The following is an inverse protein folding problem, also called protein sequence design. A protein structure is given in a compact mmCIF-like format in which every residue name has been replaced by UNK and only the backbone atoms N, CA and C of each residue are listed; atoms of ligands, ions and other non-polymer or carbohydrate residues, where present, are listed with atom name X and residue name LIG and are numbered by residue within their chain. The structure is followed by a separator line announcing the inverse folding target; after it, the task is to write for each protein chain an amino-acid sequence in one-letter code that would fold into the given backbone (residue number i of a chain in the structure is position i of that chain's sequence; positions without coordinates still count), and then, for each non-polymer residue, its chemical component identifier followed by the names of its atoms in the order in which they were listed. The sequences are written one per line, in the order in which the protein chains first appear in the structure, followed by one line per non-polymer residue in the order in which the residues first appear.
data_IF_178339564956
#
_entry.id   IF_178339564956
#
_cell.length_a   1.000
_cell.length_b   1.000
_cell.length_c   1.000
_cell.angle_alpha   90.00
_cell.angle_beta   90.00
_cell.angle_gamma   90.00
#
_symmetry.space_group_name_H-M   'P 1'
#
loop_
_entity.id
_entity.type
_entity.pdbx_description
1 polymer ?
#
# COMPACT_ATOMS: atom_id res chain seq x y z
N UNK A 1 4.93 -0.56 7.11
CA UNK A 1 5.51 -2.07 6.70
C UNK A 1 6.20 -2.38 8.18
N UNK A 2 6.32 -3.92 7.58
CA UNK A 2 7.67 -4.61 8.70
C UNK A 2 8.30 -5.30 7.77
N UNK A 3 9.74 -5.22 8.64
CA UNK A 3 10.43 -5.89 8.01
C UNK A 3 11.02 -7.29 8.56
N UNK A 4 10.84 -8.21 7.18
CA UNK A 4 10.73 -9.35 7.52
C UNK A 4 11.81 -10.30 6.70
N UNK A 5 12.64 -10.84 7.52
CA UNK A 5 13.40 -11.95 7.47
C UNK A 5 12.96 -12.96 6.13
N UNK A 6 13.58 -13.28 5.00
CA UNK A 6 13.21 -14.03 4.08
C UNK A 6 14.76 -14.88 3.68
N UNK A 7 14.94 -15.85 2.95
CA UNK A 7 15.44 -16.41 1.69
C UNK A 7 14.75 -16.56 0.64
N UNK A 8 16.06 -16.35 -0.21
CA UNK A 8 15.63 -16.40 -1.53
C UNK A 8 16.44 -17.66 -2.01
N UNK A 9 14.97 -18.04 -2.78
CA UNK A 9 16.16 -18.74 -4.27
C UNK A 9 15.90 -18.54 -5.24
N UNK A 10 17.12 -17.92 -5.83
CA UNK A 10 17.68 -17.34 -6.86
C UNK A 10 17.22 -18.29 -9.09
N UNK A 11 17.04 -19.64 -8.03
CA UNK A 11 16.62 -20.43 -9.17
C UNK A 11 18.42 -20.93 -10.14
N UNK A 12 19.42 -20.70 -9.66
CA UNK A 12 20.69 -20.68 -10.17
C UNK A 12 21.08 -19.35 -10.80
N UNK A 13 20.18 -18.11 -10.77
CA UNK A 13 20.25 -16.68 -11.33
C UNK A 13 21.76 -16.12 -10.73
N UNK A 14 22.56 -15.10 -10.97
CA UNK A 14 23.44 -14.56 -10.22
C UNK A 14 22.61 -13.51 -9.32
N UNK A 15 23.17 -13.55 -8.21
CA UNK A 15 22.96 -12.67 -6.97
C UNK A 15 22.68 -11.34 -7.23
N UNK A 16 21.61 -10.77 -7.43
CA UNK A 16 21.43 -9.14 -7.98
C UNK A 16 22.19 -8.29 -6.84
N UNK A 17 22.89 -7.38 -7.47
CA UNK A 17 23.75 -5.92 -7.43
C UNK A 17 22.77 -5.03 -6.23
N UNK A 18 22.87 -4.63 -5.11
CA UNK A 18 22.36 -3.40 -4.73
C UNK A 18 22.33 -2.30 -5.96
N UNK A 19 21.81 -1.57 -5.81
CA UNK A 19 21.30 -0.08 -6.31
C UNK A 19 21.74 0.84 -5.22
N UNK A 20 22.19 1.87 -5.96
CA UNK A 20 23.11 3.49 -5.20
C UNK A 20 22.08 3.23 -4.27
N UNK A 21 20.56 2.99 -3.79
CA UNK A 21 19.87 3.38 -2.68
C UNK A 21 19.88 2.10 -1.66
N UNK A 22 20.53 0.61 -2.20
CA UNK A 22 20.80 -0.05 -1.33
C UNK A 22 20.02 -1.22 -1.39
N UNK A 23 19.36 -0.88 -2.57
CA UNK A 23 17.71 -1.91 -3.10
C UNK A 23 18.30 -2.38 -3.97
N UNK A 24 17.64 -4.08 -3.83
CA UNK A 24 18.21 -5.03 -4.83
C UNK A 24 16.48 -5.31 -5.50
N UNK A 25 16.61 -5.16 -6.74
CA UNK A 25 15.73 -6.30 -7.54
C UNK A 25 15.81 -7.59 -7.60
N UNK A 26 15.00 -8.29 -7.04
CA UNK A 26 14.78 -9.54 -7.54
C UNK A 26 14.43 -10.02 -8.79
N UNK A 27 15.20 -11.08 -9.36
CA UNK A 27 15.26 -11.41 -10.50
C UNK A 27 13.42 -12.00 -10.62
N UNK A 28 12.57 -12.09 -11.85
CA UNK A 28 11.94 -12.54 -12.35
C UNK A 28 11.60 -14.12 -11.62
N UNK A 29 10.62 -14.48 -11.43
CA UNK A 29 10.52 -15.82 -10.50
C UNK A 29 11.63 -16.36 -9.19
N UNK A 30 11.86 -15.29 -8.93
CA UNK A 30 12.69 -15.56 -7.62
C UNK A 30 11.35 -16.08 -6.63
N UNK A 31 11.97 -17.55 -5.88
CA UNK A 31 11.12 -17.95 -4.53
C UNK A 31 11.36 -17.19 -2.99
N UNK A 32 10.35 -16.87 -2.64
CA UNK A 32 10.58 -15.79 -1.43
C UNK A 32 10.30 -16.93 -0.38
N UNK A 33 10.93 -17.39 0.25
CA UNK A 33 10.62 -18.11 1.61
C UNK A 33 10.94 -17.45 3.00
N UNK A 34 9.73 -16.99 3.60
CA UNK A 34 10.15 -16.30 4.60
C UNK A 34 10.01 -16.97 6.01
N UNK A 35 10.90 -16.38 6.87
CA UNK A 35 11.79 -17.55 8.22
C UNK A 35 9.95 -17.14 9.00
N UNK A 36 9.98 -18.46 9.82
CA UNK A 36 9.04 -18.81 10.39
C UNK A 36 9.81 -19.02 12.34
N UNK A 37 9.16 -18.90 13.21
CA UNK A 37 9.85 -19.82 14.49
C UNK A 37 8.60 -20.12 14.88
N UNK A 38 9.42 -21.72 15.91
CA UNK A 38 8.75 -22.11 16.91
C UNK A 38 8.36 -21.81 18.00
N UNK A 39 6.99 -22.01 18.36
CA UNK A 39 6.49 -21.60 20.37
C UNK A 39 7.06 -22.65 20.93
N UNK A 40 7.42 -22.66 22.06
CA UNK A 40 7.44 -23.71 22.92
C UNK A 40 6.73 -24.84 22.62
N UNK A 41 5.20 -24.17 22.26
CA UNK A 41 3.65 -25.33 22.36
C UNK A 41 3.66 -25.98 20.26
N UNK A 42 4.89 -25.74 20.08
CA UNK A 42 4.77 -26.42 18.66
C UNK A 42 3.90 -25.16 17.37
N UNK A 43 3.65 -24.16 17.96
CA UNK A 43 3.11 -22.96 17.36
C UNK A 43 4.15 -22.41 15.90
N UNK A 44 3.61 -22.48 14.77
CA UNK A 44 4.94 -21.25 13.77
C UNK A 44 4.23 -20.19 13.71
N UNK A 45 5.20 -19.23 13.96
CA UNK A 45 5.08 -17.59 13.61
C UNK A 45 5.64 -17.29 12.43
N UNK A 46 5.09 -16.00 11.59
CA UNK A 46 6.01 -15.28 10.89
C UNK A 46 6.64 -14.37 11.39
N UNK A 47 7.38 -13.63 11.01
CA UNK A 47 8.59 -12.99 12.10
C UNK A 47 8.34 -11.31 11.20
N UNK A 48 8.14 -10.22 11.74
CA UNK A 48 7.91 -9.65 11.58
C UNK A 48 9.03 -8.24 12.53
N UNK A 49 9.36 -7.22 11.90
CA UNK A 49 10.48 -6.72 12.79
C UNK A 49 9.74 -4.83 12.35
N UNK A 50 9.29 -3.95 13.39
CA UNK A 50 9.18 -2.47 13.24
C UNK A 50 10.62 -1.59 12.38
N UNK A 51 11.67 -2.15 12.99
CA UNK A 51 12.88 -1.26 12.61
C UNK A 51 14.59 -2.04 12.21
N UNK A 52 15.43 -1.43 11.74
CA UNK A 52 16.49 -2.21 11.36
C UNK A 52 17.29 -2.39 12.73
N UNK A 53 17.15 -2.27 14.21
CA UNK A 53 17.89 -2.02 15.04
C UNK A 53 17.05 -3.75 16.01
N UNK A 54 15.45 -3.55 15.87
CA UNK A 54 15.09 -4.85 16.21
C UNK A 54 15.60 -6.01 15.45
N UNK A 55 15.85 -5.99 13.64
CA UNK A 55 16.40 -7.03 13.00
C UNK A 55 17.78 -7.19 13.64
N UNK A 56 18.57 -6.45 13.94
CA UNK A 56 20.24 -6.52 13.82
C UNK A 56 20.60 -6.77 15.86
N UNK A 57 19.00 -6.38 16.83
CA UNK A 57 19.56 -7.24 17.79
C UNK A 57 19.06 -8.86 17.74
N UNK A 58 17.90 -9.17 16.85
CA UNK A 58 17.57 -10.83 16.97
C UNK A 58 18.56 -11.44 16.09
N UNK A 59 19.37 -11.25 15.01
CA UNK A 59 20.64 -11.06 13.87
C UNK A 59 21.87 -11.79 15.33
N UNK A 60 22.28 -12.97 15.86
CA UNK A 60 22.90 -13.52 16.69
C UNK A 60 24.49 -13.30 16.02
N UNK A 61 24.45 -13.57 14.98
CA UNK A 61 25.30 -13.48 13.79
C UNK A 61 25.33 -12.81 12.49
N UNK A 62 25.93 -10.79 12.71
CA UNK A 62 25.52 -10.42 11.60
C UNK A 62 26.30 -10.81 10.49
N UNK A 63 27.61 -11.53 10.48
CA UNK A 63 28.37 -11.42 9.43
C UNK A 63 27.46 -13.01 8.33
N UNK A 64 26.13 -13.38 8.70
CA UNK A 64 25.72 -14.40 7.98
C UNK A 64 24.14 -13.45 7.14
N UNK A 65 24.94 -12.65 6.58
CA UNK A 65 23.75 -11.40 5.73
C UNK A 65 22.14 -11.97 5.85
N UNK A 66 21.16 -11.73 6.75
CA UNK A 66 19.92 -12.36 6.54
C UNK A 66 19.39 -11.45 5.38
N UNK A 67 19.18 -11.52 4.45
CA UNK A 67 18.17 -11.10 3.25
C UNK A 67 17.02 -10.71 4.17
N UNK A 68 16.35 -9.05 3.72
CA UNK A 68 14.96 -8.69 4.43
C UNK A 68 13.77 -8.03 3.83
N UNK A 69 13.50 -8.40 3.11
CA UNK A 69 11.89 -7.70 2.74
C UNK A 69 10.84 -6.72 3.84
N UNK A 70 10.78 -5.95 2.79
CA UNK A 70 9.26 -4.97 3.23
C UNK A 70 8.17 -5.13 2.91
N UNK A 71 7.05 -5.93 4.03
CA UNK A 71 6.11 -6.16 3.42
C UNK A 71 5.06 -5.25 4.24
N UNK A 72 3.46 -5.33 3.62
CA UNK A 72 2.87 -4.55 4.44
C UNK A 72 2.06 -5.38 5.38
N UNK A 73 1.47 -5.03 6.17
CA UNK A 73 0.33 -6.05 7.33
C UNK A 73 -0.53 -6.80 6.53
N UNK A 74 -1.08 -6.20 4.99
CA UNK A 74 -2.17 -7.12 4.20
C UNK A 74 -1.37 -8.01 3.43
N UNK A 75 -0.08 -8.22 3.39
CA UNK A 75 0.71 -9.03 2.92
C UNK A 75 1.22 -10.35 3.58
N UNK A 76 1.67 -9.70 4.98
CA UNK A 76 1.34 -11.23 6.13
C UNK A 76 0.11 -11.51 6.58
N UNK A 77 -0.94 -10.78 6.18
CA UNK A 77 -2.26 -11.13 6.57
C UNK A 77 -2.52 -12.08 5.41
N UNK A 78 -2.43 -11.69 4.37
CA UNK A 78 -2.54 -13.22 3.07
C UNK A 78 -1.89 -14.24 2.99
N UNK A 79 -0.49 -13.84 3.76
CA UNK A 79 0.26 -15.12 4.38
C UNK A 79 0.19 -16.44 5.49
N UNK A 80 -0.32 -15.58 6.43
CA UNK A 80 -1.05 -16.24 7.43
C UNK A 80 -2.55 -16.77 7.00
N UNK A 81 -3.37 -16.37 7.00
CA UNK A 81 -4.77 -17.36 6.13
C UNK A 81 -4.26 -18.04 5.00
N UNK A 82 -3.72 -17.81 3.75
CA UNK A 82 -3.47 -19.19 3.44
C UNK A 82 -2.55 -20.22 3.68
N UNK A 83 -1.34 -20.32 4.95
CA UNK A 83 -0.92 -21.15 5.28
C UNK A 83 -1.27 -21.95 6.46
N UNK A 84 -1.97 -23.62 6.03
CA UNK A 84 -2.38 -23.83 7.15
C UNK A 84 -1.52 -23.80 8.45
N UNK A 85 -0.51 -24.13 8.16
CA UNK A 85 0.95 -24.20 9.42
C UNK A 85 0.74 -22.93 10.38
N UNK A 86 0.91 -21.88 9.55
CA UNK A 86 1.00 -20.58 10.13
C UNK A 86 -0.32 -20.16 11.31
N UNK A 87 0.37 -19.94 12.51
CA UNK A 87 -0.45 -19.86 13.44
C UNK A 87 -0.69 -18.73 13.88
N UNK A 88 0.26 -17.37 12.96
CA UNK A 88 0.16 -15.73 13.26
C UNK A 88 1.44 -15.47 13.09
N UNK A 89 1.99 -14.33 13.52
CA UNK A 89 3.13 -13.64 13.15
C UNK A 89 3.35 -12.80 14.65
N UNK A 90 4.75 -12.59 15.01
CA UNK A 90 5.58 -12.01 15.96
C UNK A 90 6.17 -11.27 15.53
N UNK A 91 6.23 -9.73 16.25
CA UNK A 91 6.93 -8.76 15.52
C UNK A 91 7.73 -8.37 16.97
N UNK A 92 8.83 -7.88 16.64
CA UNK A 92 10.19 -8.05 17.58
C UNK A 92 10.10 -8.93 18.63
N UNK A 93 10.83 -10.17 17.87
CA UNK A 93 10.84 -11.65 19.02
C UNK A 93 11.92 -11.09 20.01
N UNK A 94 11.43 -11.23 20.86
CA UNK A 94 12.50 -11.08 21.81
C UNK A 94 11.25 -10.46 23.32
N UNK A 95 12.55 -9.19 23.96
CA UNK A 95 11.74 -9.06 25.55
C UNK A 95 10.78 -8.11 24.85
N UNK A 96 10.47 -7.34 24.04
CA UNK A 96 9.26 -6.49 23.24
C UNK A 96 8.37 -7.25 22.28
N UNK A 97 8.36 -8.02 22.78
CA UNK A 97 7.97 -9.17 21.72
C UNK A 97 6.47 -9.17 21.54
N UNK A 98 5.76 -8.79 20.02
CA UNK A 98 3.74 -8.90 19.89
C UNK A 98 3.77 -9.90 19.21
N UNK A 99 2.89 -10.99 20.14
CA UNK A 99 2.18 -11.88 19.03
C UNK A 99 1.15 -11.32 18.61
N UNK A 100 0.83 -12.07 17.62
CA UNK A 100 -0.31 -11.46 16.85
C UNK A 100 -0.90 -13.14 16.73
N UNK A 101 -1.64 -13.89 16.83
CA UNK A 101 -2.27 -15.10 16.77
C UNK A 101 -3.42 -15.06 15.15
N UNK A 102 -3.75 -15.89 14.49
CA UNK A 102 -4.00 -15.88 13.16
C UNK A 102 -5.72 -15.61 13.20
N UNK A 103 -6.44 -15.57 14.21
CA UNK A 103 -7.64 -15.22 14.26
C UNK A 103 -8.57 -13.62 14.53
N UNK A 104 -6.69 -13.09 14.93
CA UNK A 104 -6.96 -11.48 15.04
C UNK A 104 -6.35 -11.17 14.20
N UNK A 105 -5.53 -11.67 13.32
CA UNK A 105 -4.67 -10.99 11.69
C UNK A 105 -5.86 -11.08 11.11
N UNK A 106 -6.38 -11.99 11.06
CA UNK A 106 -8.10 -12.26 9.89
C UNK A 106 -9.04 -11.03 10.17
N UNK A 107 -9.01 -11.29 11.67
CA UNK A 107 -10.35 -9.65 11.75
C UNK A 107 -10.62 -8.39 11.85
N UNK A 108 -8.84 -8.51 12.27
CA UNK A 108 -8.06 -6.79 11.53
C UNK A 108 -8.01 -6.79 10.66
N UNK A 109 -7.37 -7.59 9.38
CA UNK A 109 -8.38 -7.73 7.92
C UNK A 109 -9.28 -7.17 7.53
N UNK A 110 -10.45 -8.16 8.20
CA UNK A 110 -11.95 -7.96 7.58
C UNK A 110 -12.20 -6.28 7.98
N UNK A 111 -12.06 -6.12 9.20
CA UNK A 111 -12.32 -4.64 9.48
C UNK A 111 -11.30 -3.27 8.61
N UNK A 112 -11.10 -3.72 8.49
CA UNK A 112 -9.92 -2.96 7.22
C UNK A 112 -10.71 -2.68 5.74
N UNK A 113 -10.54 -3.99 5.72
CA UNK A 113 -11.79 -4.12 4.38
C UNK A 113 -13.10 -3.62 4.30
N UNK A 114 -13.68 -3.92 5.67
CA UNK A 114 -15.01 -3.69 5.74
C UNK A 114 -14.90 -1.80 5.28
N UNK A 115 -13.96 -0.92 6.67
CA UNK A 115 -13.75 0.28 6.16
C UNK A 115 -13.40 0.85 4.75
N UNK A 116 -12.72 -0.01 4.56
CA UNK A 116 -12.36 0.61 2.93
C UNK A 116 -13.25 0.44 1.60
N UNK A 117 -14.22 -0.60 2.24
CA UNK A 117 -15.48 -0.56 1.32
C UNK A 117 -16.43 0.42 1.13
N UNK A 118 -16.82 0.60 2.80
CA UNK A 118 -17.71 1.69 3.29
C UNK A 118 -16.76 3.28 2.95
N UNK A 119 -15.70 3.54 3.16
CA UNK A 119 -15.28 5.02 2.33
C UNK A 119 -15.76 4.98 0.90
N UNK A 120 -15.14 3.70 0.46
CA UNK A 120 -15.44 3.79 -1.81
C UNK A 120 -16.79 3.76 -1.35
N UNK A 121 -17.57 3.43 -0.87
CA UNK A 121 -19.10 3.29 -1.09
C UNK A 121 -20.02 5.15 -0.69
N UNK A 122 -19.01 5.29 0.10
CA UNK A 122 -19.42 6.81 0.66
C UNK A 122 -18.92 7.75 -0.46
N UNK A 123 -17.45 7.85 -1.28
CA UNK A 123 -16.99 8.01 -2.27
C UNK A 123 -17.60 8.47 -3.38
N UNK A 124 -18.19 6.95 -3.78
CA UNK A 124 -19.23 6.72 -4.75
C UNK A 124 -20.49 7.43 -4.58
N UNK A 125 -21.20 7.51 -3.70
CA UNK A 125 -21.98 8.67 -3.00
C UNK A 125 -22.30 9.44 -3.38
N UNK A 126 -20.67 10.17 -3.25
CA UNK A 126 -20.54 11.68 -3.24
C UNK A 126 -20.95 12.21 -4.97
N UNK A 127 -20.08 11.52 -5.80
CA UNK A 127 -20.00 11.38 -7.20
C UNK A 127 -21.24 11.81 -7.99
N UNK A 128 -22.65 11.24 -7.33
CA UNK A 128 -24.14 11.78 -7.65
C UNK A 128 -24.58 12.69 -7.28
N UNK A 129 -24.43 13.65 -8.21
CA UNK A 129 -25.67 15.24 -8.14
C UNK A 129 -26.79 14.81 -8.30
N UNK A 130 -27.60 15.13 -7.59
CA UNK A 130 -29.33 15.10 -7.71
C UNK A 130 -30.03 16.10 -7.94
N UNK A 131 -30.67 16.12 -8.79
CA UNK A 131 -31.61 17.17 -8.71
C UNK A 131 -31.92 18.16 -7.48
N UNK A 132 -31.82 19.05 -7.25
CA UNK A 132 -31.81 20.02 -5.69
C UNK A 132 -30.52 19.92 -4.90
N UNK A 133 -29.75 19.23 -5.19
CA UNK A 133 -28.30 19.85 -4.37
C UNK A 133 -27.91 20.56 -4.49
N UNK A 134 -27.20 21.29 -3.43
CA UNK A 134 -26.56 22.54 -3.46
C UNK A 134 -24.75 22.30 -3.96
N UNK A 135 -24.37 22.75 -4.65
CA UNK A 135 -23.07 22.57 -5.50
C UNK A 135 -22.67 24.12 -5.18
N UNK A 136 -21.15 23.69 -4.57
CA UNK A 136 -20.37 24.68 -4.14
C UNK A 136 -19.06 24.72 -4.88
N UNK A 137 -18.75 24.87 -5.86
CA UNK A 137 -17.26 25.32 -6.04
C UNK A 137 -16.40 25.92 -5.70
N UNK A 138 -15.26 25.54 -5.00
CA UNK A 138 -14.19 26.60 -4.42
C UNK A 138 -12.70 26.14 -4.88
N UNK A 139 -12.08 27.39 -5.10
CA UNK A 139 -10.49 27.25 -5.73
C UNK A 139 -9.65 26.31 -4.42
N UNK A 140 -8.96 25.63 -4.08
CA UNK A 140 -7.81 24.79 -3.05
C UNK A 140 -7.16 26.02 -2.70
N UNK A 141 -7.09 26.15 -1.24
CA UNK A 141 -6.04 27.46 -0.79
C UNK A 141 -4.59 26.50 -0.82
N UNK A 142 -4.79 24.71 -0.87
CA UNK A 142 -3.29 24.78 -1.04
C UNK A 142 -3.76 23.18 -1.68
N UNK A 143 -2.76 23.44 -3.02
CA UNK A 143 -3.00 22.11 -4.30
C UNK A 143 -1.36 21.14 -3.59
N UNK A 144 -2.52 19.82 -3.25
CA UNK A 144 -1.37 18.64 -3.15
C UNK A 144 -0.47 18.48 -4.04
N UNK A 145 0.82 18.75 -4.01
CA UNK A 145 1.87 18.14 -5.12
C UNK A 145 1.28 16.84 -5.59
N UNK A 146 1.62 16.09 -4.57
CA UNK A 146 1.28 14.54 -4.63
C UNK A 146 -0.24 14.28 -5.52
N UNK A 147 -0.51 14.92 -5.55
CA UNK A 147 -2.05 14.63 -6.52
C UNK A 147 -1.97 15.60 -7.27
N UNK A 148 -1.20 16.76 -7.54
CA UNK A 148 -1.38 17.40 -9.29
C UNK A 148 -0.34 16.92 -9.81
N UNK A 149 1.16 16.73 -9.73
CA UNK A 149 1.93 15.98 -10.24
C UNK A 149 1.76 15.14 -11.24
N UNK A 150 1.21 13.87 -10.34
CA UNK A 150 0.71 13.08 -11.56
C UNK A 150 -0.36 13.33 -12.26
N UNK A 151 -1.14 14.08 -12.43
CA UNK A 151 -2.34 14.37 -12.88
C UNK A 151 -1.89 15.28 -13.79
N UNK A 152 -0.69 16.53 -13.73
CA UNK A 152 -0.13 16.99 -15.17
C UNK A 152 1.11 16.12 -15.40
N UNK A 153 1.47 15.07 -15.40
CA UNK A 153 2.55 13.95 -16.04
C UNK A 153 1.17 13.34 -17.35
N UNK A 154 0.13 13.28 -16.74
CA UNK A 154 -0.79 12.63 -17.64
C UNK A 154 -1.09 13.21 -18.71
N UNK A 155 -1.70 14.49 -18.34
CA UNK A 155 -1.90 15.50 -19.21
C UNK A 155 -1.17 16.31 -19.99
N UNK A 156 0.30 16.47 -19.52
CA UNK A 156 1.55 16.60 -20.40
C UNK A 156 1.41 15.79 -21.73
N UNK A 157 1.35 15.11 -21.91
CA UNK A 157 1.02 13.45 -22.92
C UNK A 157 -0.33 13.17 -23.57
N UNK A 158 -1.34 14.18 -23.32
CA UNK A 158 -2.91 14.61 -23.72
C UNK A 158 -2.62 15.38 -25.10
N UNK A 159 -2.66 14.78 -26.17
CA UNK A 159 -3.33 16.21 -27.36
C UNK A 159 -4.24 16.67 -27.44
N UNK A 160 -4.77 17.95 -27.28
CA UNK A 160 -5.29 18.55 -27.23
C UNK A 160 -6.52 19.35 -25.73
N UNK A 161 -5.67 18.92 -25.25
CA UNK A 161 -6.13 19.59 -23.56
C UNK A 161 -4.82 20.94 -23.70
N UNK A 162 -5.76 22.42 -23.60
CA UNK A 162 -5.29 23.63 -23.66
C UNK A 162 -5.49 23.97 -22.11
N UNK A 163 -5.80 23.18 -21.15
CA UNK A 163 -5.86 23.78 -19.88
C UNK A 163 -6.15 23.03 -18.93
N UNK A 164 -5.99 22.52 -17.67
CA UNK A 164 -6.36 21.86 -16.63
C UNK A 164 -7.06 22.60 -15.33
N UNK A 165 -7.88 22.45 -14.35
CA UNK A 165 -8.60 23.11 -13.21
C UNK A 165 -8.62 22.04 -12.21
N UNK A 166 -7.96 22.18 -11.09
CA UNK A 166 -8.20 21.56 -10.20
C UNK A 166 -9.11 22.24 -8.89
N UNK A 167 -10.47 21.86 -8.91
CA UNK A 167 -10.73 22.65 -7.69
C UNK A 167 -11.52 21.54 -6.68
N UNK A 168 -12.13 22.13 -5.72
CA UNK A 168 -13.02 21.49 -4.60
C UNK A 168 -14.35 21.63 -4.41
N UNK A 169 -15.25 20.23 -5.01
CA UNK A 169 -17.12 20.38 -5.12
C UNK A 169 -16.94 20.06 -3.91
N UNK A 170 -18.60 21.07 -3.19
CA UNK A 170 -18.60 20.66 -2.04
C UNK A 170 -20.43 20.80 -2.43
N UNK A 171 -20.70 19.48 -1.96
CA UNK A 171 -22.19 19.08 -2.12
C UNK A 171 -23.00 19.12 -0.67
N UNK A 172 -24.14 19.98 -0.84
CA UNK A 172 -24.93 19.93 0.44
C UNK A 172 -24.68 20.84 1.84
N UNK A 173 -22.75 21.37 1.69
CA UNK A 173 -22.43 21.89 2.94
C UNK A 173 -21.49 20.64 3.73
N UNK A 174 -21.06 19.58 3.19
CA UNK A 174 -21.08 18.20 3.86
C UNK A 174 -19.97 17.33 3.14
N UNK A 175 -20.09 17.17 1.98
CA UNK A 175 -19.15 16.06 1.24
C UNK A 175 -18.32 17.21 0.24
N UNK A 176 -16.82 17.11 0.43
CA UNK A 176 -16.24 17.97 -0.50
C UNK A 176 -15.42 16.53 -1.43
N UNK A 177 -14.91 17.16 -2.20
CA UNK A 177 -14.53 16.15 -3.58
C UNK A 177 -13.71 17.01 -4.31
N UNK A 178 -12.07 16.54 -4.82
CA UNK A 178 -11.52 17.29 -5.86
C UNK A 178 -12.16 17.00 -7.29
N UNK A 179 -12.70 18.26 -7.65
CA UNK A 179 -13.14 18.54 -9.16
C UNK A 179 -12.07 18.60 -10.39
N UNK A 180 -11.62 17.85 -11.16
CA UNK A 180 -10.86 18.55 -12.38
C UNK A 180 -11.68 18.80 -13.22
N UNK A 181 -11.59 19.83 -14.06
CA UNK A 181 -12.06 20.43 -15.45
C UNK A 181 -10.92 20.73 -16.38
N UNK A 182 -11.16 19.87 -17.36
CA UNK A 182 -10.49 20.11 -18.49
C UNK A 182 -11.05 20.61 -19.45
N UNK A 183 -10.23 21.32 -20.22
CA UNK A 183 -10.99 22.33 -21.02
C UNK A 183 -10.12 21.53 -22.50
N UNK A 184 -10.72 20.62 -23.30
CA UNK A 184 -10.33 19.73 -24.25
C UNK A 184 -11.43 19.12 -25.25
N UNK A 185 -11.63 18.23 -25.88
CA UNK A 185 -12.57 17.29 -26.60
C UNK A 185 -12.49 16.17 -25.00
N UNK A 186 -14.26 15.79 -25.35
CA UNK A 186 -14.21 14.56 -24.23
C UNK A 186 -13.74 13.24 -24.65
N UNK A 187 -12.89 13.08 -23.54
CA UNK A 187 -11.82 11.57 -24.08
C UNK A 187 -11.79 10.55 -22.58
N UNK A 188 -12.81 9.67 -22.69
CA UNK A 188 -13.32 8.59 -21.70
C UNK A 188 -11.93 8.31 -21.53
N UNK A 189 -10.77 7.48 -22.31
CA UNK A 189 -9.59 6.94 -21.89
C UNK A 189 -8.80 7.91 -21.21
N UNK A 190 -8.54 9.50 -21.04
CA UNK A 190 -7.31 10.10 -20.93
C UNK A 190 -8.62 10.29 -19.43
N UNK A 191 -9.84 10.30 -19.32
CA UNK A 191 -10.92 10.91 -18.10
C UNK A 191 -9.90 9.33 -16.94
N UNK A 192 -9.99 8.36 -17.93
CA UNK A 192 -9.48 7.12 -16.89
C UNK A 192 -8.25 7.05 -16.42
N UNK A 193 -6.77 7.04 -17.22
CA UNK A 193 -6.11 7.89 -17.44
C UNK A 193 -5.65 9.02 -15.48
N UNK A 194 -6.07 9.86 -15.97
CA UNK A 194 -6.44 10.85 -15.00
C UNK A 194 -6.72 10.42 -13.46
N UNK A 195 -8.03 9.33 -13.40
CA UNK A 195 -8.50 9.10 -12.58
C UNK A 195 -7.59 7.72 -11.70
N UNK A 196 -6.80 7.35 -12.50
CA UNK A 196 -6.14 6.28 -12.07
C UNK A 196 -4.80 6.98 -11.58
N UNK A 197 -4.30 7.71 -11.92
CA UNK A 197 -2.76 8.98 -11.35
C UNK A 197 -3.69 9.74 -10.03
N UNK A 198 -5.08 10.21 -9.95
CA UNK A 198 -5.67 10.10 -8.71
C UNK A 198 -5.83 9.34 -7.89
N UNK A 199 -5.45 8.10 -7.79
CA UNK A 199 -6.30 6.92 -6.79
C UNK A 199 -5.41 6.98 -5.28
N UNK A 200 -4.73 7.27 -5.34
CA UNK A 200 -4.15 7.44 -4.32
C UNK A 200 -4.68 8.78 -2.65
N UNK A 201 -5.36 9.49 -3.84
CA UNK A 201 -6.13 10.80 -2.84
C UNK A 201 -7.68 10.51 -2.91
#
# INVERSE_FOLDING_TARGET
PLLAPANFDLQGQPAPTPGPDGRVQLPPNTKINLIMVNSPEGKHYYLGFSDWDAVHAWQKNPEQGRQVIMLRFDDFANMVSKNPDASGMVINPGENSLRLEKPLIESVKKQKDEIAKALAQQRAAVTQIKPGDKVTIVEPSILPDELADPICEVLAQAPGVGSAYLQIMIINDEAKSYLLVLDGPKDDKLFAAVAKAARPY
#
